data_IF_249859187245
#
_entry.id   IF_249859187245
#
_cell.length_a   1.000
_cell.length_b   1.000
_cell.length_c   1.000
_cell.angle_alpha   90.00
_cell.angle_beta   90.00
_cell.angle_gamma   90.00
#
_symmetry.space_group_name_H-M   'P 1'
#
loop_
_entity.id
_entity.type
_entity.pdbx_description
1 polymer ?
#
# COMPACT_ATOMS: atom_id res chain seq x y z
N UNK A 1 -12.99 15.26 7.69
CA UNK A 1 -12.53 13.90 7.67
C UNK A 1 -13.21 13.21 6.86
N UNK A 2 -12.51 12.49 5.96
CA UNK A 2 -12.76 10.98 5.39
C UNK A 2 -12.30 9.80 6.42
N UNK A 3 -13.90 9.30 6.47
CA UNK A 3 -13.16 7.69 7.17
C UNK A 3 -12.32 6.62 6.44
N UNK A 4 -11.62 5.76 7.57
CA UNK A 4 -11.35 4.56 7.13
C UNK A 4 -11.95 4.01 6.19
N UNK A 5 -12.96 3.76 6.91
CA UNK A 5 -13.88 2.73 5.80
C UNK A 5 -14.25 3.39 4.42
N UNK A 6 -14.51 4.34 4.30
CA UNK A 6 -15.20 4.93 2.86
C UNK A 6 -13.28 4.94 1.95
N UNK A 7 -11.95 5.47 2.93
CA UNK A 7 -10.86 5.24 1.70
C UNK A 7 -10.70 3.38 1.19
N UNK A 8 -11.40 2.34 1.97
CA UNK A 8 -11.23 1.32 1.70
C UNK A 8 -12.34 1.01 0.21
N UNK A 9 -13.41 1.50 0.10
CA UNK A 9 -14.71 1.39 -0.30
C UNK A 9 -13.73 1.55 -2.25
N UNK A 10 -13.45 2.62 -1.92
CA UNK A 10 -12.39 3.04 -3.76
C UNK A 10 -11.38 1.95 -4.09
N UNK A 11 -11.16 0.94 -3.46
CA UNK A 11 -10.06 -0.25 -3.18
C UNK A 11 -10.56 -1.17 -4.16
N UNK A 12 -10.51 -1.53 -5.12
CA UNK A 12 -11.52 -2.71 -5.71
C UNK A 12 -11.17 -4.31 -4.80
N UNK A 13 -10.05 -4.44 -4.25
CA UNK A 13 -9.99 -5.61 -3.45
C UNK A 13 -11.06 -5.68 -2.45
N UNK A 14 -11.57 -4.89 -1.98
CA UNK A 14 -12.70 -4.73 -1.14
C UNK A 14 -14.14 -4.57 -1.33
N UNK A 15 -14.21 -4.01 -2.82
CA UNK A 15 -15.34 -3.91 -3.62
C UNK A 15 -16.70 -5.29 -3.19
N UNK A 16 -16.09 -6.68 -2.42
CA UNK A 16 -17.39 -7.63 -2.31
C UNK A 16 -17.46 -7.24 -0.78
N UNK A 17 -17.24 -6.14 -0.24
CA UNK A 17 -17.22 -6.22 1.36
C UNK A 17 -18.36 -5.56 1.75
N UNK A 18 -19.16 -5.52 2.69
CA UNK A 18 -20.51 -5.29 2.90
C UNK A 18 -20.13 -3.68 3.80
N UNK A 19 -20.73 -2.80 3.72
CA UNK A 19 -20.39 -1.40 5.09
C UNK A 19 -19.77 -2.28 6.52
N UNK A 20 -20.84 -3.06 7.06
CA UNK A 20 -20.14 -3.54 8.17
C UNK A 20 -18.89 -3.80 8.15
N UNK A 21 -18.51 -4.89 7.38
CA UNK A 21 -17.09 -5.90 6.90
C UNK A 21 -16.50 -4.52 6.96
N UNK A 22 -16.39 -3.66 6.03
CA UNK A 22 -15.53 -2.29 5.71
C UNK A 22 -15.31 -1.66 7.29
N UNK A 23 -16.34 -1.22 8.08
CA UNK A 23 -16.10 -0.79 9.46
C UNK A 23 -15.61 -1.91 10.15
N UNK A 24 -16.04 -2.74 10.32
CA UNK A 24 -15.16 -3.98 11.25
C UNK A 24 -13.14 -3.81 10.62
N UNK A 25 -13.39 -3.91 9.79
CA UNK A 25 -11.96 -4.15 8.88
C UNK A 25 -10.95 -2.31 8.83
N UNK A 26 -11.51 -1.60 9.14
CA UNK A 26 -11.69 -0.79 9.37
C UNK A 26 -11.23 0.11 10.64
N UNK A 27 -11.86 -0.58 11.68
CA UNK A 27 -11.00 -1.17 12.94
C UNK A 27 -9.71 -1.60 13.25
N UNK A 28 -9.53 -2.63 12.52
CA UNK A 28 -8.22 -3.26 12.43
C UNK A 28 -6.85 -2.56 11.76
N UNK A 29 -7.21 -1.41 10.85
CA UNK A 29 -6.27 -0.44 10.53
C UNK A 29 -5.40 -0.19 11.33
N UNK A 30 -3.72 -0.13 11.22
CA UNK A 30 -2.98 0.79 11.80
C UNK A 30 -2.74 2.21 11.30
N UNK A 31 -2.76 3.42 11.61
CA UNK A 31 -1.78 4.38 11.05
C UNK A 31 -0.39 4.35 10.94
N UNK A 32 0.39 4.85 9.69
CA UNK A 32 1.90 4.96 9.93
C UNK A 32 2.34 5.64 9.54
N UNK A 33 3.14 6.64 9.47
CA UNK A 33 3.82 8.21 9.36
C UNK A 33 5.10 7.54 8.46
N UNK A 34 5.77 8.02 7.71
CA UNK A 34 7.05 7.61 6.73
C UNK A 34 7.79 9.46 6.69
N UNK A 35 8.53 9.97 6.87
CA UNK A 35 9.41 10.93 6.72
C UNK A 35 9.62 10.64 5.28
N UNK A 36 10.43 11.80 4.73
CA UNK A 36 10.34 11.82 3.07
C UNK A 36 11.45 10.89 2.65
N UNK A 37 11.49 10.05 1.81
CA UNK A 37 13.15 9.29 1.51
C UNK A 37 13.54 8.24 2.16
N UNK A 38 12.01 8.03 3.30
CA UNK A 38 12.36 6.71 4.35
C UNK A 38 11.29 5.57 3.27
N UNK A 39 12.62 4.48 3.27
CA UNK A 39 11.98 3.25 2.55
C UNK A 39 11.26 2.64 3.18
N UNK A 40 9.84 2.16 2.81
CA UNK A 40 8.97 1.70 3.16
C UNK A 40 9.02 0.20 3.55
N UNK A 41 9.49 -0.44 2.58
CA UNK A 41 10.00 -1.80 2.61
C UNK A 41 10.71 -1.53 1.07
N UNK A 42 11.74 -2.74 0.90
CA UNK A 42 12.14 -3.37 0.06
C UNK A 42 11.61 -4.18 -0.92
N UNK A 43 12.24 -4.84 -2.62
CA UNK A 43 12.24 -5.72 -3.28
C UNK A 43 12.81 -7.23 -2.20
N UNK A 44 11.82 -8.07 -2.15
CA UNK A 44 11.78 -9.59 -1.54
C UNK A 44 12.01 -9.52 -0.08
N UNK A 45 11.40 -8.29 0.73
CA UNK A 45 11.28 -8.36 1.76
C UNK A 45 10.06 -9.11 2.46
N UNK A 46 10.05 -10.01 3.30
CA UNK A 46 9.51 -10.82 4.15
C UNK A 46 7.53 -10.62 4.69
N UNK A 47 7.75 -9.13 4.86
CA UNK A 47 6.62 -8.28 5.23
C UNK A 47 5.36 -8.86 4.34
N UNK A 48 4.27 -9.22 4.94
CA UNK A 48 2.97 -8.93 4.06
C UNK A 48 1.91 -8.16 4.71
N UNK A 49 2.12 -7.12 4.23
CA UNK A 49 1.43 -5.74 4.65
C UNK A 49 0.87 -5.15 3.69
N UNK A 50 -0.36 -4.76 3.33
CA UNK A 50 -0.52 -3.45 2.40
C UNK A 50 -1.00 -2.32 3.26
N UNK A 51 -0.81 -1.56 2.45
CA UNK A 51 -1.02 0.36 2.77
C UNK A 51 -1.95 0.93 1.30
N UNK A 52 -2.70 1.81 2.54
CA UNK A 52 -3.52 2.24 1.84
C UNK A 52 -3.14 3.75 2.01
N UNK A 53 -2.61 4.68 1.17
CA UNK A 53 -2.15 6.15 1.11
C UNK A 53 -2.96 7.16 1.32
N UNK A 54 -3.06 7.06 2.71
CA UNK A 54 -4.17 8.67 3.16
C UNK A 54 -3.68 9.86 2.90
N UNK A 55 -2.30 10.23 2.85
CA UNK A 55 -1.86 11.69 1.92
C UNK A 55 -0.34 11.63 1.78
N UNK A 56 -0.18 12.55 1.22
CA UNK A 56 1.53 12.13 0.33
C UNK A 56 1.82 11.70 -0.84
N UNK A 57 2.83 11.03 -1.17
CA UNK A 57 2.91 10.04 -1.98
C UNK A 57 4.27 9.63 -1.60
N UNK A 58 3.98 8.19 -2.19
CA UNK A 58 5.14 7.12 -2.83
C UNK A 58 5.28 6.54 -3.87
N UNK A 59 6.82 6.64 -4.01
CA UNK A 59 7.06 5.92 -4.68
C UNK A 59 7.36 4.72 -5.15
N UNK A 60 7.61 4.07 -6.04
CA UNK A 60 8.23 2.60 -6.19
C UNK A 60 9.34 2.93 -7.14
N UNK A 61 9.98 2.30 -7.08
CA UNK A 61 11.43 2.46 -8.15
C UNK A 61 12.18 1.23 -7.88
N UNK A 62 12.75 0.71 -8.95
CA UNK A 62 13.74 0.05 -9.15
C UNK A 62 15.40 0.19 -9.37
N UNK A 63 16.47 -0.59 -9.10
CA UNK A 63 17.49 -0.20 -9.27
C UNK A 63 18.55 -1.30 -10.37
N UNK A 64 19.15 -0.54 -11.22
CA UNK A 64 19.82 -1.38 -11.88
C UNK A 64 20.86 -1.96 -11.91
N UNK A 65 21.65 -2.90 -11.99
CA UNK A 65 23.13 -3.07 -10.82
C UNK A 65 24.01 -1.91 -11.48
N UNK A 66 23.89 -1.29 -12.30
CA UNK A 66 24.93 0.19 -11.94
C UNK A 66 24.21 0.79 -10.95
N UNK A 67 23.41 0.99 -9.93
CA UNK A 67 22.29 1.50 -9.15
C UNK A 67 21.86 2.77 -9.44
N UNK A 68 21.38 3.20 -10.73
CA UNK A 68 20.53 4.33 -11.72
C UNK A 68 19.09 3.84 -10.80
N UNK A 69 18.30 4.55 -10.16
CA UNK A 69 17.02 4.51 -10.19
C UNK A 69 15.62 5.00 -10.98
N UNK A 70 15.09 3.98 -11.33
CA UNK A 70 13.94 3.79 -12.60
C UNK A 70 12.50 4.36 -11.36
N UNK A 71 11.74 5.02 -11.81
CA UNK A 71 10.95 5.19 -11.20
C UNK A 71 9.88 4.19 -12.09
N UNK A 72 8.81 3.34 -11.27
CA UNK A 72 7.91 2.32 -11.51
C UNK A 72 6.45 2.90 -11.84
N UNK A 73 6.05 3.26 -10.87
CA UNK A 73 4.82 4.47 -10.25
C UNK A 73 5.24 5.20 -9.64
N UNK A 74 4.36 6.11 -9.46
CA UNK A 74 3.74 6.84 -8.20
C UNK A 74 2.21 6.82 -7.14
N UNK A 75 2.28 6.81 -6.00
CA UNK A 75 0.83 6.58 -5.84
C UNK A 75 0.68 7.71 -4.77
N UNK A 76 -0.59 7.95 -4.60
CA UNK A 76 -0.83 9.19 -4.06
C UNK A 76 -2.67 8.79 -3.20
N UNK A 77 -2.76 9.70 -2.59
CA UNK A 77 -3.91 9.41 -2.01
C UNK A 77 -4.93 8.72 -2.75
N UNK A 78 -5.78 7.22 -1.55
CA UNK A 78 -6.82 6.56 -2.03
C UNK A 78 -5.68 5.31 -2.79
N UNK A 79 -4.79 5.57 -3.12
CA UNK A 79 -3.96 4.45 -3.66
C UNK A 79 -3.47 3.35 -2.98
N UNK A 80 -3.24 1.94 -3.50
CA UNK A 80 -2.74 0.52 -2.72
C UNK A 80 -1.39 0.71 -3.20
N UNK A 81 -0.50 -0.14 -2.48
CA UNK A 81 0.63 -0.50 -2.79
C UNK A 81 0.93 -1.75 -1.50
N UNK A 82 1.46 -2.14 -2.24
CA UNK A 82 2.29 -4.05 -1.29
C UNK A 82 0.76 -4.87 -1.02
N UNK A 83 -0.22 -5.03 -1.86
CA UNK A 83 -1.20 -5.99 -1.96
C UNK A 83 -0.78 -7.01 -2.72
N UNK A 84 -0.24 -7.45 -3.48
CA UNK A 84 0.47 -8.21 -4.11
C UNK A 84 1.09 -9.75 -3.82
N UNK A 85 1.96 -9.28 -2.55
CA UNK A 85 2.19 -10.23 -1.46
C UNK A 85 1.36 -10.93 -1.06
N UNK A 86 0.27 -10.00 -0.63
CA UNK A 86 -0.59 -10.31 0.46
C UNK A 86 -1.66 -11.41 -0.52
N UNK A 87 -1.86 -11.33 -1.43
CA UNK A 87 -2.95 -12.24 -2.62
C UNK A 87 -2.60 -13.50 -3.10
N UNK A 88 -0.85 -13.29 -3.24
CA UNK A 88 -0.47 -14.43 -4.38
C UNK A 88 0.38 -15.23 -3.24
N UNK A 89 0.90 -14.82 -1.90
CA UNK A 89 1.84 -15.03 -0.87
C UNK A 89 3.17 -15.47 -0.90
N UNK A 90 3.65 -14.81 -2.43
CA UNK A 90 5.18 -14.59 -2.80
C UNK A 90 5.77 -13.48 -2.31
N UNK A 91 6.87 -13.21 -1.79
CA UNK A 91 7.79 -12.32 -1.51
C UNK A 91 7.57 -10.78 -2.74
N UNK A 92 7.67 -9.45 -1.98
CA UNK A 92 7.63 -8.34 -2.77
C UNK A 92 8.16 -8.31 -4.28
N UNK A 93 7.09 -8.05 -5.10
CA UNK A 93 7.70 -8.07 -6.65
C UNK A 93 8.22 -6.89 -7.28
N UNK A 94 8.26 -5.56 -6.43
CA UNK A 94 8.57 -4.50 -6.59
C UNK A 94 8.99 -4.00 -4.96
#
# INVERSE_FOLDING_TARGET
HVSKAMMMRNVPLFAGLSDQDLEDLAGSLGRRTFAKGVIIFDKGSSGRTMHIVESGKVRIFALSESGQEFTLNIYGPGDVFGEFSLLDGLPRSA
#
